data_IF_883866450549
#
_entry.id   IF_883866450549
#
_cell.length_a   1.000
_cell.length_b   1.000
_cell.length_c   1.000
_cell.angle_alpha   90.00
_cell.angle_beta   90.00
_cell.angle_gamma   90.00
#
_symmetry.space_group_name_H-M   'P 1'
#
loop_
_entity.id
_entity.type
_entity.pdbx_description
1 polymer ?
#
# COMPACT_ATOMS: atom_id res chain seq x y z
N UNK A 1 -20.88 5.10 -20.69
CA UNK A 1 -19.79 3.94 -20.51
C UNK A 1 -18.82 5.28 -19.86
N UNK A 2 -17.92 4.50 -18.88
CA UNK A 2 -17.22 4.99 -17.53
C UNK A 2 -16.19 5.27 -19.18
N UNK A 3 -14.71 6.56 -18.66
CA UNK A 3 -13.40 6.46 -19.33
C UNK A 3 -12.64 5.66 -18.53
N UNK A 4 -12.28 4.32 -19.18
CA UNK A 4 -11.28 3.39 -18.93
C UNK A 4 -10.08 4.47 -18.51
N UNK A 5 -10.02 4.01 -16.97
CA UNK A 5 -8.72 3.89 -16.08
C UNK A 5 -7.27 4.01 -17.19
N UNK A 6 -6.47 5.18 -17.00
CA UNK A 6 -5.31 5.00 -17.80
C UNK A 6 -4.14 5.45 -16.58
N UNK A 7 -3.01 4.30 -16.02
CA UNK A 7 -1.91 5.24 -15.13
C UNK A 7 -1.11 6.04 -15.62
N UNK A 8 -0.68 7.27 -15.02
CA UNK A 8 -0.09 8.01 -16.02
C UNK A 8 1.40 7.93 -15.55
N UNK A 9 2.36 6.53 -16.07
CA UNK A 9 3.44 6.24 -15.63
C UNK A 9 4.48 6.95 -16.23
N UNK A 10 3.79 7.50 -17.13
CA UNK A 10 5.15 8.64 -17.85
C UNK A 10 5.46 9.98 -17.19
N UNK A 11 4.22 10.01 -16.69
CA UNK A 11 4.31 11.48 -15.75
C UNK A 11 5.09 11.42 -14.43
N UNK A 12 4.72 9.84 -13.57
CA UNK A 12 5.49 9.67 -13.00
C UNK A 12 6.92 9.11 -13.12
N UNK A 13 7.38 8.80 -13.72
CA UNK A 13 8.88 8.50 -14.27
C UNK A 13 9.49 9.57 -14.42
N UNK A 14 8.62 10.94 -15.74
CA UNK A 14 9.38 12.42 -16.01
C UNK A 14 9.46 13.14 -14.64
N UNK A 15 8.49 12.97 -13.49
CA UNK A 15 9.10 13.16 -11.90
C UNK A 15 10.06 12.67 -11.21
N UNK A 16 10.53 11.41 -11.75
CA UNK A 16 12.12 10.85 -10.69
C UNK A 16 13.18 11.77 -11.84
N UNK A 17 13.10 11.36 -12.83
CA UNK A 17 13.87 12.02 -13.66
C UNK A 17 14.23 13.72 -13.26
N UNK A 18 13.08 14.78 -13.45
CA UNK A 18 13.59 16.32 -13.15
C UNK A 18 13.96 16.15 -11.87
N UNK A 19 13.86 15.65 -11.07
CA UNK A 19 14.29 15.65 -9.41
C UNK A 19 15.67 14.82 -9.17
N UNK A 20 16.00 14.24 -10.27
CA UNK A 20 17.30 13.37 -10.25
C UNK A 20 17.44 12.27 -9.46
N UNK A 21 16.12 11.40 -8.87
CA UNK A 21 16.34 10.36 -7.98
C UNK A 21 17.23 9.41 -7.91
N UNK A 22 17.31 8.77 -9.13
CA UNK A 22 18.60 7.94 -9.68
C UNK A 22 19.74 8.10 -8.70
N UNK A 23 20.37 9.57 -9.44
CA UNK A 23 21.75 9.83 -8.92
C UNK A 23 21.62 10.04 -7.52
N UNK A 24 20.37 10.58 -6.64
CA UNK A 24 20.07 11.01 -5.20
C UNK A 24 20.60 9.66 -4.35
N UNK A 25 19.19 8.85 -5.11
CA UNK A 25 19.16 7.46 -3.99
C UNK A 25 20.19 6.44 -4.02
N UNK A 26 20.83 6.75 -5.27
CA UNK A 26 22.18 5.48 -5.64
C UNK A 26 23.30 5.95 -4.53
N UNK A 27 23.46 6.85 -4.03
CA UNK A 27 24.33 7.16 -2.89
C UNK A 27 23.76 6.95 -1.76
N UNK A 28 22.91 6.30 -1.57
CA UNK A 28 22.75 5.88 0.10
C UNK A 28 22.97 4.09 -0.19
N UNK A 29 23.78 3.35 0.16
CA UNK A 29 24.46 2.12 0.22
C UNK A 29 23.15 0.95 0.17
N UNK A 30 22.26 1.04 0.85
CA UNK A 30 20.94 0.68 0.73
C UNK A 30 20.07 -0.01 -0.41
N UNK A 31 20.64 1.55 -1.52
CA UNK A 31 19.67 1.97 -2.86
C UNK A 31 20.85 1.73 -4.29
N UNK A 32 21.60 1.13 -3.85
CA UNK A 32 23.18 1.84 -4.87
C UNK A 32 22.58 0.80 -6.40
N UNK A 33 21.68 0.23 -6.23
CA UNK A 33 21.01 -0.35 -7.34
C UNK A 33 19.85 0.03 -7.98
N UNK A 34 18.80 1.29 -7.24
CA UNK A 34 18.02 1.85 -7.78
C UNK A 34 18.09 2.85 -9.25
N UNK A 35 17.35 2.02 -10.11
CA UNK A 35 17.90 2.89 -11.58
C UNK A 35 16.38 3.00 -11.90
N UNK A 36 16.54 3.25 -13.29
CA UNK A 36 15.47 3.15 -14.10
C UNK A 36 15.20 2.02 -14.78
N UNK A 37 15.69 0.69 -14.90
CA UNK A 37 15.77 -0.42 -15.12
C UNK A 37 14.33 -1.15 -14.49
N UNK A 38 15.03 -0.84 -13.04
CA UNK A 38 13.87 -1.19 -11.88
C UNK A 38 12.18 -0.27 -11.97
N UNK A 39 12.69 1.01 -12.05
CA UNK A 39 11.56 1.92 -11.79
C UNK A 39 10.39 1.77 -12.40
N UNK A 40 10.98 1.50 -14.38
CA UNK A 40 10.07 1.31 -14.99
C UNK A 40 8.97 0.18 -15.55
N UNK A 41 9.96 -1.04 -15.48
CA UNK A 41 8.99 -2.06 -15.46
C UNK A 41 7.85 -2.33 -13.82
N UNK A 42 8.42 -1.66 -13.00
CA UNK A 42 7.67 -1.72 -11.62
C UNK A 42 6.80 -0.75 -12.08
N UNK A 43 6.52 0.45 -12.54
CA UNK A 43 5.50 1.07 -12.23
C UNK A 43 4.45 0.81 -13.63
N UNK A 44 5.01 0.15 -14.58
CA UNK A 44 4.31 -0.31 -16.26
C UNK A 44 3.66 -2.21 -15.32
N UNK A 45 4.18 -2.50 -14.17
CA UNK A 45 3.22 -3.57 -13.70
C UNK A 45 2.45 -3.27 -13.02
N UNK A 46 2.61 -2.28 -12.16
CA UNK A 46 1.79 -2.05 -11.38
C UNK A 46 0.74 -1.03 -11.55
N UNK A 47 0.74 -0.44 -12.98
CA UNK A 47 -0.02 0.01 -13.52
C UNK A 47 -1.11 -0.41 -14.87
N UNK A 48 -0.47 -1.73 -15.31
CA UNK A 48 -1.19 -3.18 -15.48
C UNK A 48 -2.32 -3.51 -13.96
N UNK A 49 -1.85 -4.05 -13.51
CA UNK A 49 -2.46 -4.33 -12.12
C UNK A 49 -3.99 -3.20 -11.85
N UNK A 50 -3.47 -2.11 -11.85
CA UNK A 50 -4.28 -0.68 -11.69
C UNK A 50 -5.63 -0.80 -12.48
N UNK A 51 -5.08 -0.93 -13.99
CA UNK A 51 -5.94 -0.68 -15.14
C UNK A 51 -7.01 -2.14 -15.09
N UNK A 52 -6.60 -3.10 -15.32
CA UNK A 52 -6.93 -4.40 -15.42
C UNK A 52 -7.82 -5.30 -14.00
N UNK A 53 -7.47 -4.87 -12.55
CA UNK A 53 -7.93 -4.91 -11.54
C UNK A 53 -8.44 -4.06 -10.91
N UNK A 54 -8.20 -3.12 -10.36
CA UNK A 54 -8.26 -2.16 -9.58
C UNK A 54 -9.42 -1.43 -10.14
N UNK A 55 -9.51 -0.40 -10.94
CA UNK A 55 -10.23 -0.12 -11.99
C UNK A 55 -11.48 -0.49 -12.00
N UNK A 56 -11.78 -1.44 -12.89
CA UNK A 56 -13.11 -1.93 -12.78
C UNK A 56 -13.96 -2.35 -11.50
N UNK A 57 -13.23 -2.57 -10.62
CA UNK A 57 -14.34 -2.63 -9.57
C UNK A 57 -14.48 -1.42 -8.76
N UNK A 58 -13.94 -0.71 -9.02
CA UNK A 58 -14.00 0.63 -8.02
C UNK A 58 -16.02 1.30 -8.20
N UNK A 59 -16.30 0.97 -9.09
CA UNK A 59 -18.00 1.06 -9.52
C UNK A 59 -18.88 0.35 -8.78
N UNK A 60 -18.14 -1.37 -8.53
CA UNK A 60 -18.98 -2.24 -8.02
C UNK A 60 -18.33 -1.60 -6.53
N UNK A 61 -17.62 -1.28 -5.80
CA UNK A 61 -17.21 -0.96 -4.38
C UNK A 61 -18.05 0.27 -3.82
N UNK A 62 -18.34 1.13 -4.87
CA UNK A 62 -19.15 2.53 -4.32
C UNK A 62 -20.62 1.52 -4.59
N UNK A 63 -21.35 0.76 -5.25
CA UNK A 63 -22.79 0.50 -5.43
C UNK A 63 -23.20 -0.71 -4.22
N UNK A 64 -22.31 -1.14 -4.42
CA UNK A 64 -22.24 -2.52 -3.35
C UNK A 64 -21.89 -2.33 -1.95
N UNK A 65 -20.48 -1.80 -2.06
CA UNK A 65 -19.89 -1.49 -0.59
C UNK A 65 -19.74 -3.12 0.62
N UNK A 66 -19.35 -2.21 1.43
CA UNK A 66 -19.25 -3.69 2.64
C UNK A 66 -20.63 -4.05 3.19
N UNK A 67 -21.08 -4.78 3.62
CA UNK A 67 -22.32 -5.45 3.96
C UNK A 67 -21.99 -6.00 5.52
N UNK A 68 -22.75 -6.07 6.62
CA UNK A 68 -22.91 -6.44 7.96
C UNK A 68 -23.78 -7.97 7.70
N UNK A 69 -23.69 -9.04 8.34
CA UNK A 69 -24.78 -9.94 9.08
C UNK A 69 -24.64 -10.69 9.86
N UNK A 70 -25.16 -10.93 10.76
CA UNK A 70 -24.93 -11.19 12.30
C UNK A 70 -23.56 -11.32 12.51
N UNK A 71 -22.84 -10.20 12.66
CA UNK A 71 -21.65 -9.69 13.31
C UNK A 71 -20.91 -9.79 12.27
N UNK A 72 -20.85 -10.11 11.20
CA UNK A 72 -20.00 -10.65 9.79
C UNK A 72 -19.71 -9.81 9.15
N UNK A 73 -18.64 -9.44 8.88
CA UNK A 73 -18.43 -7.98 7.68
C UNK A 73 -18.16 -8.89 6.33
N UNK A 74 -18.92 -8.29 5.07
CA UNK A 74 -18.42 -9.01 4.09
C UNK A 74 -17.88 -8.13 2.93
N UNK A 75 -17.41 -7.89 1.67
CA UNK A 75 -16.81 -7.06 0.81
C UNK A 75 -17.05 -7.37 -0.68
N UNK A 76 -17.77 -7.22 -1.94
CA UNK A 76 -17.79 -7.80 -2.75
C UNK A 76 -16.68 -8.77 -2.91
N UNK A 77 -17.23 -9.95 -3.58
CA UNK A 77 -16.04 -11.00 -3.99
C UNK A 77 -14.91 -10.33 -5.03
N UNK A 78 -15.23 -9.79 -6.10
CA UNK A 78 -14.17 -9.27 -6.85
C UNK A 78 -13.18 -8.22 -5.77
N UNK A 79 -13.26 -7.77 -4.89
CA UNK A 79 -12.60 -6.81 -3.95
C UNK A 79 -11.86 -8.00 -2.98
N UNK A 80 -12.55 -9.10 -2.61
CA UNK A 80 -11.34 -10.55 -1.93
C UNK A 80 -10.44 -10.90 -3.08
N UNK A 81 -11.07 -10.99 -4.09
CA UNK A 81 -9.78 -11.58 -5.49
C UNK A 81 -8.95 -10.47 -5.75
N UNK A 82 -9.27 -9.48 -5.75
CA UNK A 82 -8.11 -8.06 -5.86
C UNK A 82 -6.87 -8.03 -4.87
N UNK A 83 -7.54 -8.45 -3.53
CA UNK A 83 -6.46 -7.96 -2.23
C UNK A 83 -5.68 -8.94 -2.35
N UNK A 84 -6.20 -10.43 -2.71
CA UNK A 84 -5.25 -12.02 -2.69
C UNK A 84 -4.32 -11.34 -3.92
N UNK A 85 -4.73 -10.95 -5.06
CA UNK A 85 -3.52 -10.94 -6.19
C UNK A 85 -2.99 -9.70 -5.76
N UNK A 86 -2.91 -8.66 -5.06
CA UNK A 86 -2.14 -7.45 -4.61
C UNK A 86 -0.99 -8.36 -3.44
N UNK A 87 -1.89 -9.01 -2.61
CA UNK A 87 -0.96 -9.24 -2.12
C UNK A 87 0.05 -10.35 -2.30
N UNK A 88 0.13 -11.28 -3.02
CA UNK A 88 0.78 -11.94 -4.39
C UNK A 88 1.74 -11.57 -4.72
N UNK A 89 1.25 -10.25 -5.27
CA UNK A 89 1.97 -9.57 -6.39
C UNK A 89 2.99 -8.62 -5.23
N UNK A 90 3.03 -8.55 -3.96
CA UNK A 90 4.16 -8.13 -3.25
C UNK A 90 4.03 -6.96 -3.07
N UNK A 91 3.16 -5.90 -3.74
CA UNK A 91 3.01 -4.38 -3.82
C UNK A 91 2.74 -3.87 -1.95
N UNK A 92 2.39 -4.48 -1.49
CA UNK A 92 2.05 -4.00 -0.50
C UNK A 92 3.64 -4.04 0.66
N UNK A 93 4.58 -4.82 0.00
CA UNK A 93 5.53 -4.90 1.01
C UNK A 93 7.00 -4.42 0.29
N UNK A 94 6.63 -3.76 -0.93
CA UNK A 94 7.68 -3.21 -2.05
C UNK A 94 8.28 -2.27 -1.00
N UNK A 95 8.45 -1.63 -0.43
CA UNK A 95 9.11 -0.49 0.07
C UNK A 95 9.31 -0.57 2.04
N UNK A 96 8.99 -1.92 2.59
CA UNK A 96 9.30 -2.03 3.08
C UNK A 96 10.79 -3.09 3.42
N UNK A 97 11.35 -2.58 5.08
CA UNK A 97 12.95 -3.70 5.07
C UNK A 97 12.29 -5.09 4.67
N UNK A 98 13.95 -5.31 4.10
CA UNK A 98 14.34 -6.52 3.61
C UNK A 98 14.15 -7.50 4.96
N UNK A 99 15.00 -7.42 5.93
CA UNK A 99 15.15 -7.62 7.21
C UNK A 99 13.81 -8.51 7.57
N UNK A 100 12.87 -7.68 7.64
CA UNK A 100 11.30 -8.13 7.65
C UNK A 100 10.74 -8.71 7.19
N UNK A 101 11.12 -9.10 5.55
CA UNK A 101 10.64 -9.72 4.29
C UNK A 101 9.89 -8.79 3.21
N UNK A 102 10.43 -7.09 3.39
CA UNK A 102 9.88 -6.65 2.48
C UNK A 102 10.71 -6.40 1.37
N UNK A 103 10.68 -5.67 0.30
CA UNK A 103 10.97 -5.74 -1.24
C UNK A 103 12.29 -4.11 -0.91
N UNK A 104 12.58 -4.24 0.26
CA UNK A 104 13.66 -2.82 0.49
C UNK A 104 14.05 -2.08 -0.25
N UNK A 105 12.83 -1.29 -1.28
CA UNK A 105 13.11 -0.16 -2.54
C UNK A 105 12.85 1.01 -1.98
N UNK A 106 13.61 1.96 -2.02
CA UNK A 106 13.09 3.09 -1.26
C UNK A 106 11.75 3.57 -1.26
N UNK A 107 11.63 4.44 -0.77
CA UNK A 107 9.75 5.06 -0.27
C UNK A 107 9.36 5.65 -1.23
N UNK A 108 10.05 6.33 -1.75
CA UNK A 108 9.89 6.93 -3.32
C UNK A 108 9.20 6.26 -4.03
N UNK A 109 10.02 4.80 -4.48
CA UNK A 109 9.19 4.07 -5.14
C UNK A 109 7.98 3.68 -4.89
N UNK A 110 7.43 3.27 -3.59
CA UNK A 110 6.39 2.89 -3.29
C UNK A 110 5.20 4.38 -3.03
N UNK A 111 5.92 5.25 -3.38
CA UNK A 111 5.09 6.75 -3.13
C UNK A 111 4.49 6.90 -4.76
N UNK A 112 5.11 6.27 -6.14
CA UNK A 112 4.83 6.35 -7.42
C UNK A 112 3.42 5.11 -7.70
N UNK A 113 4.02 3.81 -7.15
CA UNK A 113 3.05 3.01 -6.96
C UNK A 113 1.73 3.29 -6.23
N UNK A 114 1.79 3.76 -4.70
CA UNK A 114 0.45 4.31 -4.33
C UNK A 114 -0.14 5.41 -5.17
N UNK A 115 0.44 6.06 -5.88
CA UNK A 115 -0.62 7.26 -6.46
C UNK A 115 -1.62 6.39 -7.63
N UNK A 116 -0.80 5.33 -8.88
CA UNK A 116 -1.20 4.78 -9.40
C UNK A 116 -1.79 3.53 -8.74
N UNK A 117 -2.35 3.36 -7.78
CA UNK A 117 -3.39 2.24 -7.16
C UNK A 117 -4.27 3.14 -6.56
N UNK A 118 -3.42 4.30 -5.64
CA UNK A 118 -4.94 5.06 -5.54
C UNK A 118 -5.70 5.75 -6.65
N UNK A 119 -5.31 6.11 -7.02
CA UNK A 119 -6.41 7.24 -8.63
C UNK A 119 -7.23 5.84 -9.25
N UNK A 120 -6.41 4.56 -9.52
CA UNK A 120 -7.41 3.48 -9.68
C UNK A 120 -8.59 3.02 -8.98
N UNK A 121 -8.19 2.82 -7.92
CA UNK A 121 -9.53 2.95 -6.59
C UNK A 121 -8.91 3.21 -5.10
N UNK A 122 -9.23 4.35 -4.91
CA UNK A 122 -9.20 5.02 -3.26
C UNK A 122 -9.51 3.90 -2.71
N UNK A 123 -10.71 3.56 -2.68
CA UNK A 123 -11.27 2.46 -1.91
C UNK A 123 -10.89 1.36 -1.59
N UNK A 124 -9.91 0.66 -2.47
CA UNK A 124 -9.40 -0.50 -2.10
C UNK A 124 -8.00 0.28 -1.53
N UNK A 125 -7.16 0.73 -1.65
CA UNK A 125 -5.89 1.76 -1.50
C UNK A 125 -5.67 1.97 0.26
N UNK A 126 -7.04 2.60 0.62
CA UNK A 126 -7.21 2.65 2.23
C UNK A 126 -6.79 1.32 3.52
N UNK A 127 -6.89 -0.09 2.80
CA UNK A 127 -6.51 -0.71 3.96
C UNK A 127 -5.37 -1.37 3.77
N UNK A 128 -4.88 -1.87 2.54
CA UNK A 128 -2.86 -1.63 2.51
C UNK A 128 -2.31 -0.48 3.04
N UNK A 129 -2.59 1.04 3.05
CA UNK A 129 -2.06 2.19 3.76
C UNK A 129 -2.09 1.83 5.22
N UNK A 130 -3.36 1.50 5.84
CA UNK A 130 -3.58 0.97 7.29
C UNK A 130 -2.25 0.25 7.83
N UNK A 131 -2.64 -1.46 6.92
CA UNK A 131 -1.72 -2.12 7.11
C UNK A 131 0.09 -1.78 7.29
N UNK A 132 0.25 -0.84 6.33
CA UNK A 132 1.61 -0.73 5.64
C UNK A 132 2.01 0.73 7.91
N UNK A 133 0.76 1.16 8.01
CA UNK A 133 1.28 1.72 9.49
C UNK A 133 1.20 0.84 10.38
N UNK A 134 0.65 -0.07 10.49
CA UNK A 134 0.57 -1.58 12.04
C UNK A 134 1.91 -1.92 11.70
N UNK A 135 2.76 -2.35 10.69
CA UNK A 135 3.67 -2.84 10.28
C UNK A 135 4.60 -1.74 10.89
N UNK A 136 4.64 -0.27 10.34
CA UNK A 136 5.78 0.53 10.63
C UNK A 136 5.37 0.60 12.34
N UNK A 137 4.54 0.67 13.05
CA UNK A 137 4.52 0.45 14.47
C UNK A 137 4.95 -0.36 15.22
N UNK A 138 4.89 -1.11 14.44
CA UNK A 138 5.20 -3.17 15.78
C UNK A 138 6.64 -3.05 14.84
N UNK A 139 7.23 -2.77 13.69
CA UNK A 139 8.37 -2.76 13.57
C UNK A 139 9.64 -1.95 14.47
N UNK A 140 9.33 -0.21 14.45
CA UNK A 140 10.04 0.32 15.24
C UNK A 140 9.89 -0.12 16.85
N UNK A 141 8.66 -0.04 17.61
CA UNK A 141 8.48 -0.14 18.74
C UNK A 141 7.51 -1.65 19.33
N UNK A 142 7.61 -2.00 18.69
CA UNK A 142 7.25 -4.04 19.15
C UNK A 142 8.59 -4.66 19.68
N UNK A 143 8.53 -5.40 20.97
CA UNK A 143 9.51 -6.18 21.20
C UNK A 143 9.30 -7.37 20.30
N UNK A 144 10.48 -8.18 20.58
CA UNK A 144 10.92 -9.63 19.49
C UNK A 144 10.08 -10.21 19.51
N UNK A 145 9.07 -11.04 20.44
CA UNK A 145 7.95 -11.85 20.13
C UNK A 145 6.57 -11.08 19.58
N UNK A 146 6.61 -10.03 19.50
CA UNK A 146 5.30 -9.10 18.55
C UNK A 146 5.91 -9.33 17.38
N UNK A 147 6.89 -8.76 17.18
CA UNK A 147 7.60 -9.02 15.80
C UNK A 147 7.92 -9.97 15.04
N UNK A 148 8.20 -10.99 15.56
CA UNK A 148 7.89 -12.56 15.17
C UNK A 148 6.48 -13.24 15.12
N UNK A 149 5.53 -12.47 15.91
CA UNK A 149 4.07 -13.45 15.45
C UNK A 149 3.55 -12.69 14.64
N UNK A 150 3.88 -11.28 14.38
CA UNK A 150 2.70 -10.37 13.80
C UNK A 150 3.31 -10.16 12.25
N UNK A 151 4.42 -9.73 12.30
CA UNK A 151 4.97 -8.78 10.90
C UNK A 151 5.14 -9.81 9.74
N UNK A 152 5.50 -11.36 10.12
CA UNK A 152 5.62 -11.84 8.69
C UNK A 152 4.14 -12.31 8.04
N UNK A 153 3.25 -12.15 8.95
CA UNK A 153 1.73 -12.09 8.58
C UNK A 153 0.69 -10.84 7.91
N UNK A 154 1.42 -9.57 8.26
CA UNK A 154 1.57 -8.30 7.76
C UNK A 154 1.71 -8.02 6.89
N UNK A 155 3.26 -8.45 7.09
CA UNK A 155 3.91 -8.26 5.17
C UNK A 155 3.07 -9.21 4.25
N UNK A 156 3.26 -10.18 4.44
CA UNK A 156 2.58 -11.25 2.97
C UNK A 156 1.20 -10.87 2.67
N UNK A 157 0.67 -9.71 4.03
CA UNK A 157 -1.08 -9.54 3.63
C UNK A 157 -1.70 -10.79 3.91
N UNK A 158 -1.38 -11.57 4.42
CA UNK A 158 -2.00 -12.76 5.07
C UNK A 158 -3.13 -11.71 6.02
N UNK A 159 -2.67 -11.16 6.84
CA UNK A 159 -3.23 -10.23 8.00
C UNK A 159 -3.80 -8.55 7.33
N UNK A 160 -4.27 -8.30 7.92
CA UNK A 160 -4.48 -6.51 7.62
C UNK A 160 -4.26 -6.08 8.92
N UNK A 161 -4.13 -4.79 8.86
CA UNK A 161 -3.72 -3.22 9.79
C UNK A 161 -5.13 -2.89 10.11
N UNK A 162 -5.45 -2.01 10.81
CA UNK A 162 -6.39 -1.34 11.26
C UNK A 162 -5.65 0.12 11.93
N UNK A 163 -6.39 1.20 12.38
CA UNK A 163 -6.62 2.75 12.94
C UNK A 163 -7.27 2.89 13.47
N UNK A 164 -7.10 2.65 14.64
CA UNK A 164 -8.46 2.75 15.86
C UNK A 164 -7.89 4.36 17.17
N UNK A 165 -7.26 5.39 15.91
CA UNK A 165 -6.30 6.45 16.81
C UNK A 165 -7.29 7.19 17.53
N UNK A 166 -8.59 7.47 16.85
CA UNK A 166 -9.79 8.68 17.29
C UNK A 166 -10.08 8.37 18.77
N UNK A 167 -10.66 9.00 19.36
CA UNK A 167 -11.53 8.96 20.94
C UNK A 167 -12.52 9.79 20.64
N UNK A 168 -13.65 9.60 21.29
CA UNK A 168 -14.67 10.43 21.61
C UNK A 168 -14.54 11.76 21.79
N UNK A 169 -13.62 12.07 22.48
CA UNK A 169 -12.93 13.63 23.33
C UNK A 169 -11.57 13.94 22.35
N UNK A 170 -11.05 13.06 21.51
CA UNK A 170 -9.93 13.04 20.79
C UNK A 170 -9.76 13.24 18.67
N UNK A 171 -9.79 14.04 18.20
CA UNK A 171 -9.58 13.48 16.98
C UNK A 171 -8.57 14.00 16.70
N UNK A 172 -9.10 15.71 15.78
CA UNK A 172 -7.58 16.60 15.47
C UNK A 172 -6.52 17.01 16.44
N UNK A 173 -7.05 16.62 17.50
CA UNK A 173 -6.26 16.89 19.15
C UNK A 173 -5.63 15.74 19.51
N UNK A 174 -4.75 14.83 19.12
CA UNK A 174 -4.00 13.39 19.58
C UNK A 174 -3.61 14.01 21.01
N UNK A 175 -3.69 15.15 21.46
CA UNK A 175 -2.55 15.60 22.94
C UNK A 175 -3.79 15.10 23.74
N UNK A 176 -4.69 14.81 24.02
CA UNK A 176 -5.97 14.29 24.59
C UNK A 176 -6.40 12.70 24.99
N UNK A 177 -5.82 12.07 23.90
CA UNK A 177 -5.67 10.79 23.67
C UNK A 177 -5.30 10.60 25.29
N UNK A 178 -6.46 9.40 25.49
CA UNK A 178 -6.30 8.26 26.87
C UNK A 178 -6.12 6.85 27.06
N UNK A 179 -6.44 6.05 26.17
CA UNK A 179 -5.82 4.85 25.73
C UNK A 179 -4.36 4.78 25.88
N UNK A 180 -3.85 3.66 26.61
CA UNK A 180 -2.56 3.16 27.03
C UNK A 180 -2.48 1.76 26.40
#
# INVERSE_FOLDING_TARGET
>A
MAVPYKAPVKDIIFGYEVIDSYNVLNKISAFSDFSEDIVVPTMEECAKFSEEVLAPINAIGDQQGATIQDGVVTMPEEFVDAYKKFAESGWASISLPSDIGGGGMPITLSGGTLEILSTANLAFGLAPGLSAGAISAINFHGNQEQKDKFLPKLVSGEWTGTMNLSEPQSGSDLGTITTK
#
